data_IF_213545989789
#
_entry.id   IF_213545989789
#
_cell.length_a   1.000
_cell.length_b   1.000
_cell.length_c   1.000
_cell.angle_alpha   90.00
_cell.angle_beta   90.00
_cell.angle_gamma   90.00
#
_symmetry.space_group_name_H-M   'P 1'
#
loop_
_entity.id
_entity.type
_entity.pdbx_description
1 polymer ?
#
# COMPACT_ATOMS: atom_id res chain seq x y z
N UNK A 1 -13.11 -7.84 22.08
CA UNK A 1 -11.94 -8.75 20.92
C UNK A 1 -12.49 -10.42 21.42
N UNK A 2 -12.77 -10.55 22.53
CA UNK A 2 -13.56 -12.31 22.59
C UNK A 2 -14.40 -12.26 21.87
N UNK A 3 -15.55 -11.97 21.94
CA UNK A 3 -17.08 -12.73 21.22
C UNK A 3 -16.57 -12.32 19.58
N UNK A 4 -16.10 -11.55 19.17
CA UNK A 4 -15.62 -11.28 17.74
C UNK A 4 -14.98 -12.77 17.04
N UNK A 5 -14.28 -13.32 18.30
CA UNK A 5 -13.10 -14.05 17.76
C UNK A 5 -13.86 -15.53 17.91
N UNK A 6 -14.74 -15.84 18.85
CA UNK A 6 -15.95 -16.96 19.19
C UNK A 6 -16.87 -17.19 18.31
N UNK A 7 -17.03 -15.96 17.65
CA UNK A 7 -18.01 -16.32 16.36
C UNK A 7 -17.74 -16.92 15.19
N UNK A 8 -16.30 -16.68 15.31
CA UNK A 8 -15.63 -17.60 13.98
C UNK A 8 -15.04 -18.66 14.77
N UNK A 9 -14.40 -19.31 15.73
CA UNK A 9 -13.41 -20.39 16.35
C UNK A 9 -14.47 -20.81 17.12
N UNK A 10 -16.03 -20.67 17.08
CA UNK A 10 -16.63 -21.31 18.51
C UNK A 10 -16.50 -22.71 19.06
N UNK A 11 -16.19 -23.31 18.09
CA UNK A 11 -15.50 -25.18 17.75
C UNK A 11 -14.11 -25.52 18.87
N UNK A 12 -13.16 -23.92 18.75
CA UNK A 12 -11.97 -24.42 19.31
C UNK A 12 -12.03 -24.03 20.47
N UNK A 13 -11.69 -25.36 21.55
CA UNK A 13 -11.58 -25.11 23.02
C UNK A 13 -10.54 -24.27 23.40
N UNK A 14 -9.56 -23.63 22.47
CA UNK A 14 -8.67 -22.83 22.54
C UNK A 14 -9.29 -21.50 22.92
N UNK A 15 -10.05 -20.91 22.82
CA UNK A 15 -10.57 -20.36 22.42
C UNK A 15 -12.46 -19.81 23.10
N UNK A 16 -12.24 -21.17 24.06
CA UNK A 16 -13.57 -21.26 25.33
C UNK A 16 -13.03 -19.62 26.01
N UNK A 17 -14.22 -19.47 27.30
CA UNK A 17 -14.48 -18.71 27.80
C UNK A 17 -13.52 -18.89 28.83
N UNK A 18 -13.29 -20.34 29.08
CA UNK A 18 -12.64 -20.66 30.61
C UNK A 18 -10.90 -20.72 30.09
N UNK A 19 -10.49 -20.97 28.55
CA UNK A 19 -9.42 -21.02 28.00
C UNK A 19 -8.20 -19.92 27.38
N UNK A 20 -9.64 -18.72 26.86
CA UNK A 20 -9.10 -17.24 26.09
C UNK A 20 -7.76 -16.81 27.09
N UNK A 21 -8.12 -16.79 28.71
CA UNK A 21 -6.82 -15.84 29.55
C UNK A 21 -5.58 -16.36 29.27
N UNK A 22 -5.71 -17.96 28.79
CA UNK A 22 -4.14 -18.91 28.86
C UNK A 22 -3.89 -18.89 27.80
N UNK A 23 -3.98 -18.48 26.35
CA UNK A 23 -3.19 -18.17 25.00
C UNK A 23 -2.56 -17.08 24.88
N UNK A 24 -1.45 -17.30 24.35
CA UNK A 24 -0.74 -16.17 24.01
C UNK A 24 -1.00 -15.40 23.57
N UNK A 25 -0.70 -14.01 23.64
CA UNK A 25 -1.07 -12.61 23.02
C UNK A 25 -1.18 -12.95 21.35
N UNK A 26 0.10 -13.38 20.93
CA UNK A 26 0.41 -13.23 19.60
C UNK A 26 -0.75 -14.27 18.65
N UNK A 27 -0.85 -15.04 19.75
CA UNK A 27 -1.97 -16.26 18.93
C UNK A 27 -3.73 -15.27 18.96
N UNK A 28 -3.95 -14.41 19.95
CA UNK A 28 -5.13 -13.84 20.12
C UNK A 28 -5.25 -12.38 19.12
N UNK A 29 -4.02 -11.63 19.07
CA UNK A 29 -3.88 -10.95 17.62
C UNK A 29 -4.10 -11.54 16.21
N UNK A 30 -3.72 -12.37 15.83
CA UNK A 30 -3.63 -13.12 15.05
C UNK A 30 -5.24 -13.43 14.29
N UNK A 31 -6.04 -14.42 15.38
CA UNK A 31 -7.18 -14.78 15.47
C UNK A 31 -8.15 -13.24 15.50
N UNK A 32 -7.80 -12.70 16.50
CA UNK A 32 -8.66 -11.39 15.77
C UNK A 32 -8.22 -10.67 14.21
N UNK A 33 -7.30 -10.27 14.19
CA UNK A 33 -7.31 -10.25 12.40
C UNK A 33 -7.94 -10.81 11.20
N UNK A 34 -8.18 -11.75 11.88
CA UNK A 34 -8.54 -13.12 10.76
C UNK A 34 -9.98 -12.85 11.02
N UNK A 35 -10.54 -12.53 12.45
CA UNK A 35 -11.88 -12.17 12.43
C UNK A 35 -11.97 -11.14 11.73
N UNK A 36 -11.62 -9.84 11.81
CA UNK A 36 -11.76 -9.04 11.11
C UNK A 36 -11.98 -9.21 9.69
N UNK A 37 -11.12 -9.64 9.10
CA UNK A 37 -11.17 -9.79 7.67
C UNK A 37 -12.11 -10.65 7.21
N UNK A 38 -12.84 -12.05 8.14
CA UNK A 38 -13.85 -12.48 7.87
C UNK A 38 -15.41 -11.70 7.65
N UNK A 39 -14.58 -10.55 8.61
CA UNK A 39 -15.99 -10.05 9.01
C UNK A 39 -16.94 -8.82 7.90
N UNK A 40 -15.36 -8.67 7.51
CA UNK A 40 -15.28 -7.53 6.17
C UNK A 40 -16.11 -8.09 5.06
N UNK A 41 -15.58 -9.64 4.53
CA UNK A 41 -15.31 -10.52 3.64
C UNK A 41 -16.97 -10.55 3.61
N UNK A 42 -17.69 -11.08 5.04
CA UNK A 42 -19.29 -11.21 5.47
C UNK A 42 -20.01 -10.09 4.33
N UNK A 43 -19.70 -8.44 5.75
CA UNK A 43 -20.17 -7.69 5.30
C UNK A 43 -20.04 -7.38 3.91
N UNK A 44 -19.14 -7.55 2.70
CA UNK A 44 -19.06 -7.00 1.08
C UNK A 44 -19.89 -7.82 0.76
N UNK A 45 -20.07 -9.08 1.17
CA UNK A 45 -20.84 -9.65 0.11
C UNK A 45 -22.32 -9.47 0.60
N UNK A 46 -22.85 -8.69 1.91
CA UNK A 46 -23.90 -8.38 1.89
C UNK A 46 -24.24 -6.93 1.32
N UNK A 47 -23.21 -6.28 0.61
CA UNK A 47 -23.38 -4.96 -0.01
C UNK A 47 -23.22 -5.46 -1.13
N UNK A 48 -22.88 -6.23 -1.87
CA UNK A 48 -22.89 -7.02 -3.25
C UNK A 48 -24.38 -6.49 -3.96
N UNK A 49 -25.09 -7.04 -3.18
CA UNK A 49 -26.84 -6.52 -3.76
C UNK A 49 -27.15 -5.32 -3.49
N UNK A 50 -27.23 -4.73 -3.20
CA UNK A 50 -27.41 -3.11 -2.67
C UNK A 50 -26.76 -2.45 -4.24
N UNK A 51 -25.16 -2.50 -3.81
CA UNK A 51 -24.31 -1.91 -4.61
C UNK A 51 -24.48 -2.49 -6.16
N UNK A 52 -24.87 -3.47 -6.95
CA UNK A 52 -25.55 -3.82 -7.92
C UNK A 52 -27.00 -3.10 -8.26
N UNK A 53 -27.78 -3.42 -7.45
CA UNK A 53 -29.09 -2.03 -7.73
C UNK A 53 -28.69 -0.90 -7.91
N UNK A 54 -28.05 -0.25 -7.13
CA UNK A 54 -27.21 1.25 -6.90
C UNK A 54 -27.20 1.55 -8.50
N UNK A 55 -25.93 0.59 -9.00
CA UNK A 55 -25.02 0.78 -9.93
C UNK A 55 -26.04 0.58 -11.24
N UNK A 56 -27.16 -0.57 -11.42
CA UNK A 56 -27.99 -0.68 -12.19
C UNK A 56 -29.12 0.66 -12.43
N UNK A 57 -29.50 0.84 -11.40
CA UNK A 57 -30.52 2.37 -11.29
C UNK A 57 -29.72 4.07 -11.79
N UNK A 58 -28.29 4.15 -11.34
CA UNK A 58 -27.33 5.06 -12.02
C UNK A 58 -27.40 4.94 -13.58
N UNK A 59 -26.42 3.63 -13.50
CA UNK A 59 -26.58 3.33 -15.21
C UNK A 59 -27.44 3.75 -16.08
N UNK A 60 -28.81 3.58 -15.41
CA UNK A 60 -30.37 3.62 -16.47
C UNK A 60 -30.02 5.05 -16.69
N UNK A 61 -29.89 6.04 -15.82
CA UNK A 61 -29.60 7.31 -16.00
C UNK A 61 -29.01 7.89 -16.80
N UNK A 62 -27.88 7.67 -16.94
CA UNK A 62 -26.70 8.29 -17.95
C UNK A 62 -26.85 8.58 -19.31
N UNK A 63 -26.74 9.34 -19.55
CA UNK A 63 -25.97 9.68 -21.12
C UNK A 63 -24.91 8.47 -21.18
N UNK A 64 -24.80 7.95 -21.77
CA UNK A 64 -23.61 6.41 -22.54
C UNK A 64 -22.44 7.38 -22.89
N UNK A 65 -22.69 8.53 -23.82
CA UNK A 65 -21.74 9.53 -24.52
C UNK A 65 -21.02 10.29 -23.94
N UNK A 66 -21.62 10.55 -22.60
CA UNK A 66 -20.87 11.80 -21.61
C UNK A 66 -20.24 10.95 -20.44
N UNK A 67 -20.86 9.80 -19.70
CA UNK A 67 -19.80 9.33 -18.37
C UNK A 67 -20.00 7.99 -18.99
N UNK A 68 -18.67 7.40 -18.13
CA UNK A 68 -18.34 5.89 -18.27
C UNK A 68 -19.11 5.25 -17.19
N UNK A 69 -20.06 4.15 -18.03
CA UNK A 69 -21.20 3.52 -16.79
C UNK A 69 -20.36 3.27 -15.14
N UNK A 70 -20.89 3.38 -14.43
CA UNK A 70 -20.41 3.03 -12.85
C UNK A 70 -20.36 1.47 -12.87
N UNK A 71 -19.52 0.94 -11.96
CA UNK A 71 -19.18 -0.50 -11.59
C UNK A 71 -19.77 -0.74 -9.90
N UNK A 72 -19.57 -1.85 -9.70
CA UNK A 72 -20.48 -2.05 -8.69
C UNK A 72 -19.56 -2.03 -7.29
N UNK A 73 -18.20 -2.04 -7.46
CA UNK A 73 -17.49 -1.97 -6.75
C UNK A 73 -16.92 -0.53 -6.05
N UNK A 74 -17.50 0.56 -6.70
CA UNK A 74 -17.41 1.83 -6.41
C UNK A 74 -18.50 2.11 -5.50
N UNK A 75 -19.69 1.38 -4.93
CA UNK A 75 -20.68 1.45 -4.14
C UNK A 75 -20.25 0.61 -2.96
N UNK A 76 -19.61 -0.46 -3.00
CA UNK A 76 -18.74 -1.52 -1.66
C UNK A 76 -18.10 -0.59 -0.87
N UNK A 77 -18.50 -0.06 0.33
CA UNK A 77 -17.95 -0.06 1.20
C UNK A 77 -17.04 -1.03 2.03
N UNK A 78 -17.42 -1.66 2.00
CA UNK A 78 -16.55 -3.13 2.98
C UNK A 78 -15.61 -4.02 2.30
N UNK A 79 -15.55 -3.67 0.76
CA UNK A 79 -14.46 -3.98 -0.53
C UNK A 79 -13.05 -3.82 0.27
N UNK A 80 -12.69 -5.48 0.78
CA UNK A 80 -11.01 -5.10 0.90
C UNK A 80 -10.29 -3.98 0.28
N UNK A 81 -9.35 -2.93 0.24
CA UNK A 81 -8.75 -2.32 -0.26
C UNK A 81 -7.71 -3.50 -1.38
N UNK A 82 -8.22 -3.60 -2.54
CA UNK A 82 -7.26 -4.33 -3.39
C UNK A 82 -5.95 -3.96 -3.45
N UNK A 83 -4.83 -4.44 -3.68
CA UNK A 83 -3.35 -3.44 -3.82
C UNK A 83 -3.73 -2.33 -4.86
N UNK A 84 -4.76 -2.50 -6.20
CA UNK A 84 -5.17 -1.72 -6.85
C UNK A 84 -5.81 -0.86 -6.65
N UNK A 85 -6.80 -0.79 -5.42
CA UNK A 85 -7.29 0.41 -5.07
C UNK A 85 -6.78 1.58 -3.86
N UNK A 86 -5.64 0.79 -3.33
CA UNK A 86 -4.70 1.76 -2.52
C UNK A 86 -4.23 3.16 -2.99
N UNK A 87 -4.69 4.19 -2.82
CA UNK A 87 -4.55 5.26 -3.26
C UNK A 87 -2.45 6.03 -3.13
N UNK A 88 -2.29 5.96 -4.01
CA UNK A 88 -0.61 6.29 -3.41
C UNK A 88 -0.89 7.79 -2.69
N UNK A 89 0.21 7.98 -1.23
CA UNK A 89 0.14 9.08 -0.82
C UNK A 89 -0.22 10.21 -1.43
N UNK A 90 -0.20 11.36 -0.76
CA UNK A 90 -0.34 12.70 -1.28
C UNK A 90 1.15 13.05 -1.41
N UNK A 91 1.96 13.01 -0.28
CA UNK A 91 2.93 12.91 -0.06
C UNK A 91 4.14 12.51 -0.94
N UNK A 92 3.91 11.02 -1.13
CA UNK A 92 4.50 10.51 -2.34
C UNK A 92 4.28 11.16 -3.87
N UNK A 93 3.01 11.87 -4.15
CA UNK A 93 3.07 11.97 -5.27
C UNK A 93 3.60 13.44 -5.55
N UNK A 94 3.75 14.56 -4.38
CA UNK A 94 4.14 15.60 -4.41
C UNK A 94 5.49 15.72 -4.34
N UNK A 95 6.32 13.82 -3.57
CA UNK A 95 7.30 13.71 -4.11
C UNK A 95 8.05 13.77 -5.74
N UNK A 96 7.41 12.79 -6.04
CA UNK A 96 7.56 12.43 -7.26
C UNK A 96 7.41 12.93 -8.10
N UNK A 97 6.73 14.37 -7.91
CA UNK A 97 6.52 15.41 -9.24
C UNK A 97 7.77 16.69 -9.08
N UNK A 98 8.16 16.67 -7.46
CA UNK A 98 9.18 17.59 -6.97
C UNK A 98 10.59 17.00 -8.04
N UNK A 99 10.68 15.81 -7.45
CA UNK A 99 11.86 15.01 -8.31
C UNK A 99 12.43 15.48 -9.67
N UNK A 100 10.75 15.02 -10.36
CA UNK A 100 10.23 15.46 -12.34
C UNK A 100 11.10 17.13 -12.27
N UNK A 101 10.43 17.97 -11.75
CA UNK A 101 10.42 19.38 -11.24
C UNK A 101 11.93 19.77 -11.54
N UNK A 102 12.81 18.74 -10.47
CA UNK A 102 14.11 18.92 -10.38
C UNK A 102 14.87 18.36 -11.29
N UNK A 103 14.68 17.51 -12.40
CA UNK A 103 15.25 17.17 -13.38
C UNK A 103 16.31 15.71 -12.62
N UNK A 104 15.64 14.80 -11.39
CA UNK A 104 16.32 14.51 -10.34
C UNK A 104 15.98 12.95 -10.92
N UNK A 105 14.73 12.79 -11.43
CA UNK A 105 14.39 11.15 -11.75
C UNK A 105 14.57 10.25 -12.79
N UNK A 106 14.75 9.39 -12.17
CA UNK A 106 15.41 8.40 -13.73
C UNK A 106 14.05 8.15 -14.69
N UNK A 107 14.63 7.67 -15.83
CA UNK A 107 13.66 8.23 -17.22
C UNK A 107 12.91 7.01 -17.00
N UNK A 108 13.51 5.68 -16.84
CA UNK A 108 12.82 4.54 -16.68
C UNK A 108 11.70 4.64 -15.59
N UNK A 109 11.83 5.33 -14.34
CA UNK A 109 10.62 5.05 -13.23
C UNK A 109 9.57 6.24 -13.69
N UNK A 110 10.11 7.40 -14.57
CA UNK A 110 9.00 7.81 -15.25
C UNK A 110 7.83 6.78 -16.22
N UNK A 111 8.73 6.66 -17.11
CA UNK A 111 8.03 5.58 -18.12
C UNK A 111 7.22 4.56 -16.93
N UNK A 112 7.53 3.85 -15.73
CA UNK A 112 6.63 2.56 -15.47
C UNK A 112 5.91 3.02 -14.05
N UNK A 113 5.76 4.37 -13.70
CA UNK A 113 4.98 4.71 -13.22
C UNK A 113 3.52 4.83 -13.22
N UNK A 114 2.56 4.51 -12.62
CA UNK A 114 1.12 4.75 -12.77
C UNK A 114 0.43 6.12 -12.87
N UNK A 115 0.77 6.63 -13.71
CA UNK A 115 0.61 8.26 -13.91
C UNK A 115 -0.65 8.62 -13.93
N UNK A 116 -1.68 7.57 -14.29
CA UNK A 116 -3.19 7.71 -13.93
C UNK A 116 -3.74 7.66 -11.86
N UNK A 117 -2.94 7.13 -11.33
CA UNK A 117 -3.02 7.31 -10.17
C UNK A 117 -2.41 8.26 -9.56
N UNK A 118 -1.08 8.92 -9.80
CA UNK A 118 -0.70 10.30 -9.10
C UNK A 118 -1.13 11.35 -9.35
N UNK A 119 -1.56 11.96 -8.28
CA UNK A 119 -2.61 12.77 -8.34
C UNK A 119 -1.55 14.30 -7.37
N UNK A 120 -1.64 15.06 -8.59
CA UNK A 120 -0.62 16.31 -8.16
C UNK A 120 -1.30 16.85 -6.87
N UNK A 121 -0.78 17.01 -5.76
CA UNK A 121 -1.30 17.97 -4.58
C UNK A 121 -0.95 19.47 -5.46
N UNK A 122 -1.80 20.26 -4.92
CA UNK A 122 -1.37 22.12 -4.94
C UNK A 122 -0.32 22.46 -5.16
N UNK A 123 0.26 23.78 -5.96
CA UNK A 123 1.70 24.12 -6.40
C UNK A 123 2.39 24.62 -4.93
N UNK A 124 2.30 24.19 -3.84
CA UNK A 124 2.93 24.73 -2.60
C UNK A 124 3.61 23.59 -1.43
N UNK A 125 2.74 22.27 -2.08
CA UNK A 125 3.41 21.35 -0.90
C UNK A 125 4.15 21.12 -0.31
N UNK A 126 4.90 21.73 0.99
CA UNK A 126 6.08 21.24 1.45
C UNK A 126 6.45 19.62 1.45
N UNK A 127 7.48 18.98 0.27
CA UNK A 127 7.53 18.11 0.60
C UNK A 127 8.68 17.94 1.64
N UNK A 128 8.63 16.13 1.95
CA UNK A 128 9.50 15.56 3.29
C UNK A 128 10.47 15.46 3.09
N UNK A 129 11.50 15.29 3.60
CA UNK A 129 12.79 14.70 3.25
C UNK A 129 13.58 13.49 4.26
N UNK A 130 13.77 12.46 3.30
CA UNK A 130 14.16 12.59 2.40
C UNK A 130 13.04 12.04 1.02
N UNK A 131 13.49 12.87 -0.05
CA UNK A 131 12.07 12.67 -1.14
C UNK A 131 12.16 11.35 -2.03
N UNK A 132 13.26 10.63 -1.92
CA UNK A 132 13.39 9.70 -2.92
C UNK A 132 15.24 9.01 -2.34
N UNK A 133 15.21 7.46 -2.22
CA UNK A 133 15.98 6.76 -2.83
C UNK A 133 16.15 6.16 -3.80
N UNK A 134 17.13 5.86 -4.77
CA UNK A 134 17.27 5.37 -6.00
C UNK A 134 18.49 4.51 -6.07
N UNK A 135 18.28 3.53 -6.51
CA UNK A 135 19.37 2.47 -6.92
C UNK A 135 19.16 2.29 -8.49
N UNK A 136 20.10 0.65 -8.85
CA UNK A 136 19.80 0.28 -9.92
C UNK A 136 18.48 -0.47 -10.34
N UNK A 137 17.19 -0.35 -11.07
CA UNK A 137 15.89 -0.65 -11.16
C UNK A 137 14.98 -0.21 -9.97
N UNK A 138 15.05 0.75 -9.08
CA UNK A 138 14.69 1.00 -7.70
C UNK A 138 14.41 2.42 -7.76
N UNK A 139 13.55 2.47 -7.43
CA UNK A 139 12.88 4.02 -7.36
C UNK A 139 12.33 3.65 -5.59
N UNK A 140 12.59 4.17 -4.35
CA UNK A 140 11.75 4.24 -3.14
C UNK A 140 11.43 6.10 -2.95
N UNK A 141 10.13 6.38 -2.92
CA UNK A 141 9.84 7.34 -2.75
C UNK A 141 8.99 7.90 -0.84
N UNK A 142 9.53 8.88 -0.13
CA UNK A 142 9.35 9.25 1.27
C UNK A 142 9.98 7.83 1.95
N UNK A 143 11.56 6.90 1.76
CA UNK A 143 11.38 6.41 2.04
C UNK A 143 11.96 6.82 3.48
N UNK A 144 11.73 5.70 4.64
CA UNK A 144 12.05 6.14 6.60
C UNK A 144 12.33 4.44 6.64
N UNK A 145 13.62 4.74 7.83
CA UNK A 145 13.88 3.29 8.37
C UNK A 145 13.58 3.73 9.74
N UNK A 146 12.51 2.55 9.93
CA UNK A 146 11.92 2.00 11.36
C UNK A 146 12.77 0.44 11.90
N UNK A 147 14.07 0.53 12.73
CA UNK A 147 14.31 -0.22 13.27
C UNK A 147 15.33 -0.63 12.21
N UNK A 148 15.15 -2.16 11.61
CA UNK A 148 15.80 -2.68 10.30
C UNK A 148 14.85 -3.13 8.94
N UNK A 149 14.16 -2.19 9.08
CA UNK A 149 13.80 -2.19 7.73
C UNK A 149 13.54 -0.67 6.96
N UNK A 150 13.37 -0.66 6.20
CA UNK A 150 13.17 0.67 4.92
C UNK A 150 11.34 0.25 4.75
N UNK A 151 11.00 1.36 5.43
CA UNK A 151 9.86 2.07 4.77
C UNK A 151 9.19 2.60 3.58
N UNK A 152 8.67 2.51 2.66
CA UNK A 152 8.48 3.68 1.29
C UNK A 152 6.75 3.64 1.18
N UNK A 153 6.38 5.00 1.17
CA UNK A 153 5.36 5.34 1.14
C UNK A 153 5.16 4.38 -0.81
N UNK A 154 5.87 4.77 -1.61
CA UNK A 154 5.88 4.32 -2.80
C UNK A 154 6.83 3.60 -3.43
N UNK A 155 7.41 2.47 -4.11
CA UNK A 155 8.50 1.89 -4.54
C UNK A 155 7.72 1.23 -5.74
N UNK A 156 8.98 1.45 -7.01
CA UNK A 156 9.10 1.09 -8.42
C UNK A 156 10.38 0.27 -8.07
N UNK A 157 9.83 -0.97 -8.79
CA UNK A 157 11.01 -2.01 -8.80
C UNK A 157 10.85 -2.32 -10.48
N UNK A 158 12.05 -2.55 -11.49
CA UNK A 158 12.48 -2.56 -12.18
C UNK A 158 13.32 -3.94 -12.60
N UNK A 159 13.59 -4.99 -12.51
CA UNK A 159 14.41 -5.76 -12.64
C UNK A 159 15.65 -6.08 -12.12
N UNK A 160 15.20 -5.44 -10.67
CA UNK A 160 16.09 -5.45 -9.10
C UNK A 160 15.92 -6.65 -8.52
N UNK A 161 16.56 -7.71 -7.93
CA UNK A 161 16.67 -8.49 -7.10
C UNK A 161 17.73 -8.66 -6.16
N UNK A 162 17.77 -9.54 -4.93
CA UNK A 162 18.47 -9.26 -3.71
C UNK A 162 18.94 -8.43 -3.11
N UNK A 163 20.37 -7.93 -2.67
CA UNK A 163 20.62 -6.64 -2.43
C UNK A 163 21.83 -5.46 -3.16
N UNK A 164 20.39 -4.44 -3.27
CA UNK A 164 20.64 -3.65 -4.48
C UNK A 164 21.00 -2.29 -3.41
N UNK A 165 22.66 -1.65 -3.59
CA UNK A 165 22.97 -0.15 -3.36
C UNK A 165 22.18 1.10 -3.88
N UNK A 166 21.41 1.60 -2.92
CA UNK A 166 20.41 2.70 -3.42
C UNK A 166 20.84 3.76 -2.94
N UNK A 167 20.77 5.13 -3.36
CA UNK A 167 21.32 6.69 -3.03
C UNK A 167 20.36 7.22 -2.58
N UNK A 168 20.49 8.08 -1.58
CA UNK A 168 19.26 9.49 -1.24
C UNK A 168 19.65 10.39 -1.85
N UNK A 169 18.85 10.71 -2.88
CA UNK A 169 18.82 12.01 -4.22
C UNK A 169 19.09 13.36 -3.11
N UNK A 170 18.68 13.53 -2.28
CA UNK A 170 18.85 14.65 -1.19
C UNK A 170 20.12 14.32 -0.29
N UNK A 171 20.43 13.81 0.51
CA UNK A 171 21.56 13.61 1.13
C UNK A 171 23.12 13.04 0.50
N UNK A 172 22.81 12.52 -0.45
CA UNK A 172 24.05 11.83 -1.22
C UNK A 172 24.18 10.27 -0.09
N UNK A 173 23.56 10.13 0.70
CA UNK A 173 23.99 8.80 1.51
C UNK A 173 23.63 7.62 0.69
N UNK A 174 24.48 6.19 1.39
CA UNK A 174 24.16 4.92 0.40
C UNK A 174 23.87 4.03 1.30
N UNK A 175 22.74 3.41 0.78
CA UNK A 175 21.85 2.11 1.79
C UNK A 175 21.99 1.08 1.48
N UNK A 176 22.29 -0.18 1.61
CA UNK A 176 22.07 -1.64 1.14
C UNK A 176 20.99 -1.92 1.48
N UNK A 177 19.49 -2.74 0.28
CA UNK A 177 18.78 -2.75 0.80
C UNK A 177 18.32 -4.43 0.54
N UNK A 178 17.54 -5.25 0.95
CA UNK A 178 17.28 -6.37 0.35
C UNK A 178 15.83 -6.48 -0.53
N UNK A 179 16.05 -6.51 -1.62
CA UNK A 179 14.39 -6.79 -2.69
C UNK A 179 14.61 -7.76 -3.44
N UNK A 180 12.49 -8.25 -3.07
CA UNK A 180 11.86 -9.43 -3.29
C UNK A 180 12.42 -9.39 -5.06
N UNK A 181 12.61 -10.02 -6.11
CA UNK A 181 12.60 -10.42 -7.30
C UNK A 181 11.25 -10.31 -7.69
N UNK A 182 10.51 -9.29 -7.79
CA UNK A 182 9.50 -8.98 -8.53
C UNK A 182 9.31 -7.65 -8.92
N UNK A 183 8.86 -7.23 -10.41
CA UNK A 183 8.93 -6.16 -11.60
C UNK A 183 7.66 -5.85 -10.75
N UNK A 184 7.19 -4.80 -9.96
CA UNK A 184 5.85 -4.29 -10.12
C UNK A 184 6.21 -2.98 -9.03
N UNK A 185 5.33 -1.61 -8.94
CA UNK A 185 5.28 -0.72 -8.13
C UNK A 185 4.30 -1.10 -6.74
N UNK A 186 4.83 -1.01 -5.78
CA UNK A 186 4.33 -1.42 -4.36
C UNK A 186 3.99 0.08 -3.67
N UNK A 187 2.90 -0.02 -2.98
CA UNK A 187 2.40 0.95 -2.72
C UNK A 187 2.36 0.25 -0.76
N UNK A 188 3.17 1.55 0.11
CA UNK A 188 3.66 1.07 1.48
C UNK A 188 4.60 0.12 1.35
N UNK A 189 5.48 0.05 1.11
CA UNK A 189 6.70 -1.41 0.34
C UNK A 189 7.49 -0.78 2.03
N UNK A 190 7.82 -2.55 1.89
CA UNK A 190 9.01 -3.06 3.25
C UNK A 190 10.10 -3.57 2.70
N UNK A 191 11.28 -2.86 3.00
CA UNK A 191 12.46 -4.08 2.67
C UNK A 191 13.58 -3.94 3.51
N UNK A 192 14.46 -4.95 4.16
CA UNK A 192 14.97 -5.65 4.90
C UNK A 192 16.15 -4.08 4.29
N UNK A 193 17.25 -3.73 5.86
CA UNK A 193 18.06 -2.93 5.55
C UNK A 193 19.04 -3.76 6.25
N UNK A 194 20.06 -3.97 4.92
CA UNK A 194 21.41 -5.12 5.58
C UNK A 194 22.39 -4.11 5.98
N UNK A 195 22.40 -3.10 5.40
CA UNK A 195 24.17 -1.99 5.89
C UNK A 195 23.79 -0.72 5.31
N UNK A 196 24.11 0.13 6.54
CA UNK A 196 24.00 1.56 6.69
C UNK A 196 25.63 2.38 6.07
N UNK A 197 25.85 2.82 4.32
CA UNK A 197 27.73 2.74 4.06
C UNK A 197 27.57 4.37 4.07
N UNK A 198 27.95 5.28 5.27
CA UNK A 198 28.62 6.46 5.22
C UNK A 198 30.16 6.57 4.65
N UNK A 199 29.55 7.02 3.03
CA UNK A 199 30.94 7.36 2.00
C UNK A 199 30.65 8.75 2.23
N UNK A 200 32.43 9.20 2.89
CA UNK A 200 33.14 10.37 3.26
C UNK A 200 33.28 10.87 2.29
#
# INVERSE_FOLDING_TARGET
MFWKIQRYWGFDPRFSAENFGFQPLWLILQAYEYAEKLERERLHKEEKGIAQLAMLYLNSKIDPKKTDPFTPEQFCHWLPPTEQDKSISSSACDAFFSLIQDSLMPAWAVSSAPIAKLKANQANATVSRPRAWVGEGVLLLMPRIVGRVVTAEFALIEGASGIVDIKDVDSGRWYAIDIPAEDCYVIDAEFPLVESRLIL
#
